data_IF_930469054683
#
_entry.id   IF_930469054683
#
_cell.length_a   1.000
_cell.length_b   1.000
_cell.length_c   1.000
_cell.angle_alpha   90.00
_cell.angle_beta   90.00
_cell.angle_gamma   90.00
#
_symmetry.space_group_name_H-M   'P 1'
#
loop_
_entity.id
_entity.type
_entity.pdbx_description
1 polymer ?
#
# COMPACT_ATOMS: atom_id res chain seq x y z
N UNK A 1 -11.41 -67.73 -20.21
CA UNK A 1 -11.08 -66.12 -20.20
C UNK A 1 -9.51 -66.54 -19.76
N UNK A 2 -8.77 -66.30 -20.49
CA UNK A 2 -7.23 -66.27 -20.17
C UNK A 2 -6.38 -65.66 -19.13
N UNK A 3 -5.85 -65.88 -18.47
CA UNK A 3 -4.94 -65.47 -17.24
C UNK A 3 -4.23 -64.02 -17.52
N UNK A 4 -4.01 -63.69 -18.59
CA UNK A 4 -3.18 -62.84 -19.15
C UNK A 4 -4.27 -61.61 -18.96
N UNK A 5 -6.20 -61.84 -20.02
CA UNK A 5 -6.73 -61.00 -19.37
C UNK A 5 -7.28 -60.46 -18.80
N UNK A 6 -7.44 -61.12 -17.16
CA UNK A 6 -7.44 -61.02 -16.48
C UNK A 6 -6.12 -59.68 -15.52
N UNK A 7 -5.29 -60.08 -15.75
CA UNK A 7 -4.14 -59.12 -15.16
C UNK A 7 -4.52 -57.79 -15.47
N UNK A 8 -4.35 -57.89 -16.83
CA UNK A 8 -4.83 -56.35 -17.45
C UNK A 8 -5.79 -55.48 -17.42
N UNK A 9 -6.78 -56.77 -17.20
CA UNK A 9 -8.36 -55.72 -16.47
C UNK A 9 -8.40 -55.19 -14.87
N UNK A 10 -7.26 -56.03 -14.12
CA UNK A 10 -6.96 -55.78 -13.01
C UNK A 10 -6.12 -54.51 -12.92
N UNK A 11 -5.26 -54.52 -13.92
CA UNK A 11 -3.83 -53.23 -13.81
C UNK A 11 -4.43 -51.75 -14.01
N UNK A 12 -5.78 -52.28 -15.51
CA UNK A 12 -6.89 -50.91 -15.80
C UNK A 12 -7.43 -50.35 -14.54
N UNK A 13 -7.90 -51.24 -13.86
CA UNK A 13 -8.97 -50.75 -12.75
C UNK A 13 -7.79 -50.47 -11.64
N UNK A 14 -6.28 -51.05 -11.55
CA UNK A 14 -5.80 -50.28 -10.55
C UNK A 14 -5.59 -48.76 -10.80
N UNK A 15 -5.08 -48.48 -12.12
CA UNK A 15 -4.67 -47.30 -13.11
C UNK A 15 -5.36 -46.80 -12.53
N UNK A 16 -6.74 -46.88 -13.12
CA UNK A 16 -8.12 -46.00 -13.18
C UNK A 16 -8.18 -45.65 -11.28
N UNK A 17 -7.96 -46.16 -10.57
CA UNK A 17 -8.62 -46.13 -9.16
C UNK A 17 -7.30 -45.25 -8.15
N UNK A 18 -6.07 -45.25 -8.64
CA UNK A 18 -4.83 -44.31 -8.98
C UNK A 18 -5.12 -42.74 -9.42
N UNK A 19 -5.70 -42.64 -10.40
CA UNK A 19 -6.65 -41.17 -11.45
C UNK A 19 -7.31 -40.79 -10.09
N UNK A 20 -8.33 -41.29 -9.80
CA UNK A 20 -9.84 -41.03 -9.28
C UNK A 20 -8.97 -40.30 -7.61
N UNK A 21 -7.81 -40.04 -6.99
CA UNK A 21 -7.22 -39.44 -6.14
C UNK A 21 -6.60 -38.56 -6.51
N UNK A 22 -6.78 -37.75 -7.22
CA UNK A 22 -6.99 -36.20 -7.75
C UNK A 22 -7.43 -35.16 -6.33
N UNK A 23 -6.44 -35.47 -4.92
CA UNK A 23 -7.60 -34.76 -4.50
C UNK A 23 -7.39 -33.23 -4.74
N UNK A 24 -8.40 -32.88 -4.87
CA UNK A 24 -9.19 -31.45 -4.81
C UNK A 24 -8.59 -31.02 -3.19
N UNK A 25 -7.20 -30.59 -3.23
CA UNK A 25 -6.93 -29.62 -2.42
C UNK A 25 -7.07 -28.65 -2.44
N UNK A 26 -8.32 -28.10 -2.21
CA UNK A 26 -8.91 -27.18 -1.86
C UNK A 26 -8.77 -25.94 -1.37
N UNK A 27 -7.31 -25.15 -1.99
CA UNK A 27 -6.61 -24.62 -1.69
C UNK A 27 -7.41 -23.52 -1.47
N UNK A 28 -8.04 -23.38 -0.34
CA UNK A 28 -9.53 -22.00 -0.29
C UNK A 28 -8.38 -20.67 -0.23
N UNK A 29 -7.56 -20.35 -1.13
CA UNK A 29 -6.42 -19.39 -1.12
C UNK A 29 -7.24 -17.93 -0.77
N UNK A 30 -7.09 -17.80 0.55
CA UNK A 30 -7.92 -16.40 1.06
C UNK A 30 -7.01 -15.18 0.26
N UNK A 31 -8.01 -14.74 -0.12
CA UNK A 31 -7.02 -13.25 -1.13
C UNK A 31 -6.11 -12.48 -0.02
N UNK A 32 -4.84 -12.38 0.06
CA UNK A 32 -4.01 -11.62 0.83
C UNK A 32 -4.49 -9.70 1.04
N UNK A 33 -3.51 -9.78 1.96
CA UNK A 33 -4.28 -8.14 2.46
C UNK A 33 -2.76 -7.67 2.74
N UNK A 34 -2.38 -6.26 2.37
CA UNK A 34 -1.50 -5.49 2.11
C UNK A 34 -1.88 -4.32 2.85
N UNK A 35 -1.01 -3.91 3.98
CA UNK A 35 -1.45 -2.65 5.39
C UNK A 35 -0.69 -1.71 4.88
N UNK A 36 -1.42 -0.62 4.66
CA UNK A 36 -0.39 0.99 4.91
C UNK A 36 -0.30 1.66 6.08
N UNK A 37 0.32 1.80 6.95
CA UNK A 37 0.16 2.80 8.14
C UNK A 37 0.43 3.71 7.93
N UNK A 38 -0.07 4.81 9.01
CA UNK A 38 -0.02 6.39 8.77
C UNK A 38 0.81 6.65 9.13
N UNK A 39 0.86 8.52 9.26
CA UNK A 39 2.02 8.83 9.94
C UNK A 39 2.37 8.62 11.12
N UNK A 40 3.76 9.11 11.66
CA UNK A 40 4.23 8.73 13.11
C UNK A 40 3.84 7.02 13.69
N UNK A 41 3.60 6.20 12.68
CA UNK A 41 3.44 4.60 12.96
C UNK A 41 4.26 4.07 12.65
N UNK A 42 4.36 3.13 12.14
CA UNK A 42 5.02 1.88 11.68
C UNK A 42 4.33 0.22 11.47
N UNK A 43 5.26 -0.31 10.19
CA UNK A 43 4.24 -1.50 10.23
C UNK A 43 3.78 -2.59 10.96
N UNK A 44 4.47 -2.60 12.44
CA UNK A 44 4.53 -3.61 13.04
C UNK A 44 4.38 -3.35 14.92
N UNK A 45 3.99 -1.86 15.21
CA UNK A 45 3.57 -1.33 15.96
C UNK A 45 2.58 -2.69 17.54
N UNK A 46 2.72 -3.04 17.78
CA UNK A 46 1.60 -4.02 18.48
C UNK A 46 0.69 -3.45 18.94
N UNK A 47 0.20 -2.38 19.27
CA UNK A 47 -1.01 -1.57 19.95
C UNK A 47 -1.37 -1.07 18.29
N UNK A 48 -1.45 -0.55 17.52
CA UNK A 48 -2.02 -0.15 16.40
C UNK A 48 -1.45 -1.42 15.30
N UNK A 49 -1.04 -1.11 13.96
CA UNK A 49 -0.93 -2.30 12.80
C UNK A 49 -0.49 -3.73 13.21
N UNK A 50 0.36 -3.84 14.31
CA UNK A 50 0.24 -5.35 14.73
C UNK A 50 -1.14 -5.79 15.50
N UNK A 51 -1.66 -5.59 15.60
CA UNK A 51 -2.85 -5.44 16.29
C UNK A 51 -3.72 -5.43 15.73
N UNK A 52 -3.91 -4.75 14.31
CA UNK A 52 -5.20 -5.11 13.06
C UNK A 52 -4.64 -6.24 12.29
N UNK A 53 -3.15 -6.30 12.07
CA UNK A 53 -2.69 -7.77 11.49
C UNK A 53 -3.13 -8.68 12.19
N UNK A 54 -3.08 -9.22 13.69
CA UNK A 54 -3.51 -9.80 14.59
C UNK A 54 -5.21 -10.24 14.35
N UNK A 55 -5.58 -9.45 14.39
CA UNK A 55 -7.05 -9.49 14.38
C UNK A 55 -7.49 -9.98 13.01
N UNK A 56 -6.95 -9.63 12.05
CA UNK A 56 -7.13 -10.42 10.84
C UNK A 56 -7.04 -12.20 10.27
N UNK A 57 -5.66 -11.87 11.35
CA UNK A 57 -5.46 -13.18 11.26
C UNK A 57 -5.93 -14.36 11.66
N UNK A 58 -6.45 -13.39 12.53
CA UNK A 58 -7.49 -14.74 13.89
C UNK A 58 -8.57 -15.04 12.95
N UNK A 59 -9.17 -13.97 12.78
CA UNK A 59 -10.75 -14.21 12.10
C UNK A 59 -10.93 -14.59 10.76
N UNK A 60 -9.57 -14.65 9.76
CA UNK A 60 -9.83 -15.53 8.54
C UNK A 60 -8.56 -16.35 8.73
N UNK A 61 -8.65 -18.00 8.90
CA UNK A 61 -7.22 -18.66 9.17
C UNK A 61 -6.98 -18.68 7.90
N UNK A 62 -5.58 -18.85 7.57
CA UNK A 62 -4.81 -18.85 6.56
C UNK A 62 -4.03 -17.64 5.92
N UNK A 63 -4.95 -16.33 5.93
CA UNK A 63 -4.58 -15.57 5.18
C UNK A 63 -3.40 -15.01 5.72
N UNK A 64 -2.19 -14.67 4.24
CA UNK A 64 -0.94 -13.79 4.18
C UNK A 64 -1.23 -12.33 4.56
N UNK A 65 -1.09 -12.29 5.44
CA UNK A 65 -1.06 -10.09 5.45
C UNK A 65 0.49 -9.69 5.39
N UNK A 66 0.79 -9.04 4.83
CA UNK A 66 2.05 -7.91 4.53
C UNK A 66 1.21 -6.92 4.77
N UNK A 67 2.21 -5.84 6.09
CA UNK A 67 2.19 -4.63 6.74
C UNK A 67 3.29 -4.40 6.18
N UNK A 68 2.85 -3.04 4.88
CA UNK A 68 4.37 -2.37 4.70
C UNK A 68 5.64 -1.75 5.40
N UNK A 69 6.32 -1.96 5.48
CA UNK A 69 7.54 -1.19 5.91
C UNK A 69 8.33 -1.07 4.89
N UNK A 70 8.61 0.65 5.14
CA UNK A 70 9.42 1.70 4.57
C UNK A 70 10.78 1.85 4.91
N UNK A 71 11.68 1.52 5.00
CA UNK A 71 13.01 1.19 5.38
C UNK A 71 13.71 0.10 6.07
N UNK A 72 14.92 0.05 6.56
CA UNK A 72 15.32 -0.94 6.70
C UNK A 72 14.81 -1.34 8.54
N UNK A 73 14.36 -0.42 9.52
CA UNK A 73 14.05 -1.04 10.68
C UNK A 73 12.85 0.21 11.01
N UNK A 74 11.85 -0.50 12.31
CA UNK A 74 10.80 0.78 12.85
C UNK A 74 11.29 1.98 12.94
N UNK A 75 12.36 1.85 13.35
CA UNK A 75 12.66 3.76 13.68
C UNK A 75 12.62 4.70 12.06
N UNK A 76 13.49 3.81 10.91
CA UNK A 76 13.44 4.40 9.66
C UNK A 76 12.01 4.44 9.18
N UNK A 77 11.22 3.27 9.34
CA UNK A 77 9.54 3.30 8.84
C UNK A 77 8.79 4.22 9.38
N UNK A 78 8.96 4.73 10.72
CA UNK A 78 8.71 5.72 11.25
C UNK A 78 8.76 7.03 11.05
N UNK A 79 9.85 7.39 10.92
CA UNK A 79 10.71 8.96 10.05
C UNK A 79 10.55 9.33 8.88
N UNK A 80 10.70 7.74 8.14
CA UNK A 80 10.25 7.72 6.49
C UNK A 80 8.15 8.54 5.96
N UNK A 81 7.71 8.18 7.47
CA UNK A 81 5.77 8.62 7.14
C UNK A 81 6.32 9.83 7.66
N UNK A 82 7.61 10.77 7.65
CA UNK A 82 7.44 12.26 7.69
C UNK A 82 8.38 12.81 6.54
N UNK A 83 9.39 12.21 6.44
CA UNK A 83 10.49 12.51 5.63
C UNK A 83 11.14 11.98 4.41
N UNK A 84 10.53 10.33 3.77
CA UNK A 84 11.06 10.32 2.45
C UNK A 84 10.04 10.93 1.82
N UNK A 85 10.50 11.00 0.18
CA UNK A 85 10.04 11.62 -0.77
C UNK A 85 8.26 10.48 -1.11
N UNK A 86 7.27 10.77 -1.31
CA UNK A 86 6.28 9.84 -1.52
C UNK A 86 6.10 9.15 -2.77
N UNK A 87 6.82 9.86 -3.83
CA UNK A 87 6.58 8.98 -4.91
C UNK A 87 7.61 8.40 -4.91
N UNK A 88 8.97 7.85 -4.26
CA UNK A 88 9.57 7.15 -4.05
C UNK A 88 9.22 5.69 -2.90
N UNK A 89 8.26 6.12 -2.04
CA UNK A 89 7.68 5.42 -1.59
C UNK A 89 7.13 4.60 -2.08
N UNK A 90 6.02 5.30 -2.94
CA UNK A 90 5.39 4.32 -3.99
C UNK A 90 5.71 3.44 -4.84
N UNK A 91 7.58 4.20 -5.28
CA UNK A 91 7.77 3.74 -5.97
C UNK A 91 8.61 1.90 -5.55
N UNK A 92 9.11 1.83 -4.08
CA UNK A 92 9.60 1.29 -3.28
C UNK A 92 8.18 -0.09 -2.84
N UNK A 93 7.38 0.39 -2.96
CA UNK A 93 6.04 -0.06 -2.13
C UNK A 93 5.92 -1.08 -4.06
N UNK A 94 5.42 -0.83 -5.19
CA UNK A 94 5.43 -1.23 -6.08
C UNK A 94 6.29 -2.15 -6.32
N UNK A 95 7.59 -1.98 -6.25
CA UNK A 95 8.68 -3.23 -6.40
C UNK A 95 8.60 -4.26 -5.47
N UNK A 96 7.95 -3.99 -4.15
CA UNK A 96 7.97 -4.96 -2.91
C UNK A 96 7.09 -5.69 -3.18
N UNK A 97 5.48 -4.81 -3.37
CA UNK A 97 4.42 -5.62 -3.94
C UNK A 97 5.23 -6.52 -5.56
N UNK A 98 5.40 -6.13 -6.17
CA UNK A 98 6.16 -7.05 -7.64
C UNK A 98 6.56 -8.24 -7.21
N UNK A 99 7.37 -8.42 -6.17
CA UNK A 99 8.11 -9.49 -5.86
C UNK A 99 7.67 -9.99 -5.12
N UNK A 100 6.79 -10.00 -4.39
CA UNK A 100 5.72 -11.35 -3.56
C UNK A 100 5.40 -12.27 -3.95
N UNK A 101 6.06 -13.20 -4.41
CA UNK A 101 4.96 -14.52 -5.14
C UNK A 101 3.88 -14.67 -4.62
N UNK A 102 3.43 -13.97 -3.17
CA UNK A 102 2.28 -14.50 -2.82
C UNK A 102 0.92 -13.45 -2.89
N UNK A 103 1.20 -12.39 -3.42
CA UNK A 103 0.52 -11.45 -4.38
C UNK A 103 0.23 -11.54 -5.72
N UNK A 104 1.13 -12.38 -6.39
CA UNK A 104 0.87 -12.32 -7.48
C UNK A 104 -0.49 -12.77 -8.46
N UNK A 105 -1.47 -13.10 -7.93
CA UNK A 105 -2.74 -13.49 -7.96
C UNK A 105 -3.62 -12.29 -7.59
N UNK A 106 -3.25 -11.05 -7.06
CA UNK A 106 -4.17 -9.78 -6.71
C UNK A 106 -4.01 -9.92 -5.20
N UNK A 107 -4.79 -8.99 -4.35
CA UNK A 107 -4.29 -8.73 -3.16
C UNK A 107 -5.62 -7.74 -2.55
N UNK A 108 -5.93 -7.13 -1.77
CA UNK A 108 -6.91 -6.32 -0.96
C UNK A 108 -5.55 -5.20 -0.56
N UNK A 109 -6.28 -4.05 -0.32
CA UNK A 109 -5.38 -3.25 0.44
C UNK A 109 -6.16 -2.30 1.33
N UNK A 110 -5.40 -1.82 2.56
CA UNK A 110 -5.67 -1.34 3.39
C UNK A 110 -5.07 -0.11 3.80
N UNK A 111 -5.69 1.11 4.14
CA UNK A 111 -4.48 2.03 3.97
C UNK A 111 -5.51 3.03 5.49
N UNK A 112 -3.96 3.41 6.41
CA UNK A 112 -4.66 4.07 7.56
C UNK A 112 -4.40 5.73 7.42
N UNK A 113 -4.86 6.55 6.90
CA UNK A 113 -4.84 7.69 7.50
C UNK A 113 -3.95 8.12 6.26
N UNK A 114 -2.68 8.51 5.91
CA UNK A 114 -2.23 8.89 4.84
C UNK A 114 -1.52 7.81 3.99
N UNK A 115 -1.68 6.30 4.92
CA UNK A 115 -1.30 5.23 4.10
C UNK A 115 -2.44 4.57 2.57
N UNK A 116 -3.93 5.41 3.14
CA UNK A 116 -5.12 5.09 2.01
C UNK A 116 -4.88 6.05 0.57
N UNK A 117 -4.18 7.33 1.23
CA UNK A 117 -4.00 8.07 -0.59
C UNK A 117 -2.34 7.64 -1.28
N UNK A 118 -1.68 6.77 -0.57
CA UNK A 118 -0.72 6.22 -0.99
C UNK A 118 -1.29 5.05 -1.54
N UNK A 119 -1.85 3.94 -1.16
CA UNK A 119 -1.89 2.50 -1.73
C UNK A 119 -2.89 3.20 -2.87
N UNK A 120 -3.81 4.27 -2.92
CA UNK A 120 -4.21 4.82 -4.05
C UNK A 120 -3.76 5.00 -5.41
N UNK A 121 -2.11 5.56 -4.72
CA UNK A 121 -1.40 5.99 -6.04
C UNK A 121 -0.60 4.77 -6.55
N UNK A 122 -0.19 3.82 -5.74
CA UNK A 122 -0.11 2.29 -5.93
C UNK A 122 -0.99 1.54 -6.72
N UNK A 123 -2.11 2.20 -6.85
CA UNK A 123 -3.05 1.48 -7.34
C UNK A 123 -3.45 2.06 -8.82
N UNK A 124 -3.11 3.78 -9.09
CA UNK A 124 -3.09 4.43 -10.59
C UNK A 124 -1.68 3.93 -11.35
N UNK A 125 -0.51 3.71 -9.98
CA UNK A 125 0.81 3.70 -10.89
C UNK A 125 1.34 2.64 -11.21
N UNK A 126 1.18 1.29 -10.54
CA UNK A 126 1.74 0.06 -10.68
C UNK A 126 0.27 -1.02 -10.60
N UNK A 127 -0.40 -1.59 -12.02
CA UNK A 127 -1.41 -2.20 -11.92
C UNK A 127 -1.19 -3.73 -11.31
N UNK A 128 0.27 -4.01 -11.74
CA UNK A 128 0.88 -5.48 -11.37
C UNK A 128 1.42 -5.83 -9.84
N UNK A 129 1.44 -6.78 -8.96
CA UNK A 129 -0.02 -7.45 -8.82
C UNK A 129 -1.29 -6.93 -8.78
N UNK A 130 -2.26 -6.77 -9.29
CA UNK A 130 -3.87 -6.38 -9.21
C UNK A 130 -4.67 -6.35 -7.79
N UNK A 131 -4.30 -4.87 -7.66
CA UNK A 131 -5.27 -4.67 -6.24
C UNK A 131 -6.70 -4.57 -6.45
N UNK A 132 -7.50 -5.70 -5.64
CA UNK A 132 -8.62 -6.31 -5.64
C UNK A 132 -9.58 -4.75 -5.02
N UNK A 133 -9.63 -4.84 -3.92
CA UNK A 133 -10.40 -3.78 -2.91
C UNK A 133 -9.24 -2.92 -2.52
N UNK A 134 -9.62 -1.40 -2.74
CA UNK A 134 -8.95 -0.92 -1.53
C UNK A 134 -9.81 -0.12 -0.35
N UNK A 135 -9.33 -0.30 0.90
CA UNK A 135 -10.41 0.20 2.34
C UNK A 135 -9.35 1.48 2.86
N UNK A 136 -9.93 2.23 2.64
CA UNK A 136 -9.47 3.76 3.19
C UNK A 136 -10.02 4.06 4.70
N UNK A 137 -9.22 3.85 5.72
CA UNK A 137 -9.22 4.40 6.88
C UNK A 137 -9.06 6.15 7.62
N UNK A 138 -9.72 6.38 7.12
CA UNK A 138 -9.23 7.95 7.17
C UNK A 138 -8.24 8.92 6.26
N UNK A 139 -8.68 8.30 5.09
CA UNK A 139 -7.58 9.15 3.70
C UNK A 139 -7.79 10.44 3.78
N UNK A 140 -6.70 10.96 3.20
CA UNK A 140 -7.11 12.66 2.79
C UNK A 140 -6.81 12.48 1.45
N UNK A 141 -7.76 11.99 0.66
CA UNK A 141 -7.89 11.82 -0.85
C UNK A 141 -7.93 13.02 -1.30
N UNK A 142 -7.77 14.23 -0.92
CA UNK A 142 -8.08 15.59 -1.26
C UNK A 142 -6.88 16.29 -0.53
N UNK A 143 -6.27 15.72 0.16
CA UNK A 143 -5.25 16.59 1.25
C UNK A 143 -5.46 17.21 2.24
N UNK A 144 -5.16 18.28 3.06
CA UNK A 144 -5.47 18.71 3.95
C UNK A 144 -5.01 20.47 3.86
N UNK A 145 -5.59 21.23 4.35
CA UNK A 145 -5.19 22.62 4.78
C UNK A 145 -5.69 23.07 5.90
N UNK A 146 -4.60 22.39 6.99
CA UNK A 146 -4.82 22.37 8.24
C UNK A 146 -4.47 21.56 8.91
N UNK A 147 -4.16 21.74 10.23
CA UNK A 147 -3.18 20.43 10.91
C UNK A 147 -3.76 20.44 12.62
N UNK A 148 -4.36 19.31 13.29
CA UNK A 148 -4.70 19.57 14.16
C UNK A 148 -4.01 19.70 15.38
N UNK A 149 -4.12 20.06 16.87
CA UNK A 149 -3.14 20.26 17.83
C UNK A 149 -2.44 18.98 17.60
N UNK A 150 -0.80 18.64 17.70
CA UNK A 150 -0.45 17.09 17.99
C UNK A 150 -0.43 17.18 18.94
N UNK A 151 -0.79 15.57 19.81
CA UNK A 151 -0.94 15.77 21.28
C UNK A 151 0.18 14.41 21.06
N UNK A 152 1.28 13.97 22.14
CA UNK A 152 1.72 13.11 22.32
C UNK A 152 3.57 13.36 21.95
N UNK A 153 4.39 12.49 21.90
CA UNK A 153 5.76 11.94 21.96
C UNK A 153 6.65 12.23 20.51
N UNK A 154 5.81 12.61 19.87
CA UNK A 154 6.18 13.33 18.38
C UNK A 154 6.32 14.51 18.54
N UNK A 155 6.35 15.95 19.40
CA UNK A 155 6.62 17.13 19.77
C UNK A 155 7.62 17.54 18.69
N UNK A 156 8.99 17.34 18.85
CA UNK A 156 9.68 17.79 17.83
C UNK A 156 9.47 17.70 16.29
N UNK A 157 9.06 16.68 15.67
CA UNK A 157 9.19 16.19 14.25
C UNK A 157 7.51 16.82 13.96
N UNK A 158 6.59 16.72 14.58
CA UNK A 158 5.39 17.49 14.42
C UNK A 158 4.99 18.56 14.73
N UNK A 159 6.24 19.47 15.37
CA UNK A 159 6.08 21.08 15.39
C UNK A 159 7.56 21.34 14.63
N UNK A 160 8.34 20.32 13.94
CA UNK A 160 8.79 21.13 12.86
C UNK A 160 8.40 20.84 11.60
N UNK A 161 7.75 19.89 11.55
CA UNK A 161 6.54 19.85 10.09
C UNK A 161 5.96 20.89 10.32
N UNK A 162 5.17 21.54 11.33
CA UNK A 162 4.04 22.47 11.13
C UNK A 162 4.84 23.86 10.66
N UNK A 163 6.05 24.45 11.30
CA UNK A 163 6.84 25.47 11.47
C UNK A 163 7.30 25.40 9.57
N UNK A 164 7.87 24.59 9.19
CA UNK A 164 8.05 24.02 7.73
C UNK A 164 6.79 24.59 6.53
N UNK A 165 5.59 23.34 6.93
CA UNK A 165 4.07 23.99 6.22
C UNK A 165 4.14 25.60 6.00
N UNK A 166 3.75 26.29 7.53
CA UNK A 166 4.11 27.51 7.62
C UNK A 166 4.89 28.40 6.61
N UNK A 167 5.98 28.20 6.91
CA UNK A 167 7.40 28.88 5.90
C UNK A 167 6.97 28.58 4.51
N UNK A 168 6.29 27.85 3.74
CA UNK A 168 6.14 27.42 2.64
C UNK A 168 6.39 26.07 2.27
N UNK A 169 4.97 25.10 2.54
CA UNK A 169 4.78 24.17 1.83
C UNK A 169 4.76 23.70 0.25
N UNK A 170 4.96 24.69 -0.41
CA UNK A 170 5.49 24.44 -2.22
C UNK A 170 6.78 25.23 -2.60
N UNK A 171 7.65 25.22 -1.09
CA UNK A 171 9.27 25.38 -1.57
C UNK A 171 9.89 23.98 -2.09
N UNK A 172 10.52 23.85 -3.31
CA UNK A 172 10.73 22.59 -3.87
C UNK A 172 11.64 21.62 -2.66
N UNK A 173 12.09 22.37 -1.74
CA UNK A 173 13.20 21.99 -1.08
C UNK A 173 12.45 20.79 0.05
N UNK A 174 11.21 21.66 0.26
CA UNK A 174 10.31 21.04 1.38
C UNK A 174 8.94 19.92 0.61
N UNK A 175 8.85 20.34 -0.70
CA UNK A 175 7.91 19.29 -1.32
C UNK A 175 8.78 17.95 -1.31
N UNK A 176 10.04 17.92 -1.39
CA UNK A 176 11.08 16.81 -1.48
C UNK A 176 11.15 16.12 -0.65
N UNK A 177 11.21 16.89 0.80
CA UNK A 177 11.31 16.25 1.87
C UNK A 177 10.70 15.87 2.97
N UNK A 178 9.26 16.65 2.43
CA UNK A 178 8.64 16.48 4.05
C UNK A 178 7.16 15.90 3.25
N UNK A 179 6.74 14.89 3.58
CA UNK A 179 5.73 14.07 3.11
C UNK A 179 4.22 14.82 3.33
N UNK A 180 3.91 15.41 4.42
CA UNK A 180 2.95 16.38 4.31
C UNK A 180 2.51 17.47 3.57
N UNK A 181 3.55 18.22 2.92
CA UNK A 181 3.77 18.90 1.96
C UNK A 181 3.38 18.50 0.79
N UNK A 182 3.71 17.43 0.33
CA UNK A 182 3.16 16.71 -0.42
C UNK A 182 1.92 16.65 -0.91
N UNK A 183 1.00 16.60 -0.10
CA UNK A 183 -0.45 16.01 -0.03
C UNK A 183 -0.83 17.38 0.91
N UNK A 184 -0.24 18.61 1.19
CA UNK A 184 -0.79 19.93 1.16
C UNK A 184 -1.24 20.54 0.56
N UNK A 185 -2.83 20.67 0.38
CA UNK A 185 -3.74 21.48 -1.12
C UNK A 185 -4.56 22.47 -0.35
N UNK A 186 -3.82 23.66 -0.96
CA UNK A 186 -4.55 25.26 -0.15
C UNK A 186 -5.46 25.53 -1.52
N UNK A 187 -6.67 25.76 -0.74
CA UNK A 187 -7.41 25.90 -1.95
C UNK A 187 -7.97 27.61 -1.88
N UNK A 188 -6.80 28.25 -1.07
CA UNK A 188 -6.75 29.71 -1.76
C UNK A 188 -5.86 30.22 -2.85
N UNK A 189 -4.77 29.46 -2.81
CA UNK A 189 -3.38 29.42 -3.94
C UNK A 189 -3.71 27.76 -4.56
N UNK A 190 -4.83 27.68 -5.24
CA UNK A 190 -5.40 26.51 -5.93
C UNK A 190 -4.19 26.24 -7.37
N UNK A 191 -3.79 27.58 -7.83
CA UNK A 191 -2.62 27.27 -9.18
C UNK A 191 -1.09 26.92 -8.45
N UNK A 192 -1.28 27.44 -7.66
CA UNK A 192 0.56 27.20 -6.88
C UNK A 192 0.54 25.91 -6.47
N UNK A 193 -0.72 25.27 -6.11
CA UNK A 193 -0.62 23.87 -5.28
C UNK A 193 -0.85 22.61 -6.84
N UNK A 194 -1.55 23.23 -7.82
CA UNK A 194 -1.17 22.26 -9.09
C UNK A 194 -0.06 22.30 -10.01
N UNK A 195 0.73 23.50 -9.93
CA UNK A 195 1.67 23.83 -10.63
C UNK A 195 3.12 23.35 -9.29
N UNK A 196 3.11 22.84 -8.31
CA UNK A 196 4.01 22.82 -7.44
C UNK A 196 3.96 21.37 -6.36
N UNK A 197 2.64 20.85 -6.36
CA UNK A 197 2.59 19.39 -5.48
C UNK A 197 3.34 18.52 -6.52
N UNK A 198 4.38 18.06 -5.54
CA UNK A 198 4.85 16.97 -6.38
C UNK A 198 3.84 15.38 -6.05
N UNK A 199 3.09 15.27 -5.39
CA UNK A 199 2.05 14.23 -5.26
C UNK A 199 0.79 14.41 -5.36
N UNK A 200 -0.07 14.87 -4.82
CA UNK A 200 -0.88 15.06 -4.68
C UNK A 200 -1.70 15.30 -6.24
N UNK A 201 -1.35 16.14 -6.68
CA UNK A 201 -1.98 17.20 -8.01
C UNK A 201 -1.25 16.12 -9.18
N UNK A 202 -0.39 15.40 -9.04
CA UNK A 202 -0.31 13.97 -9.99
C UNK A 202 -1.30 13.04 -10.12
N UNK A 203 -1.47 12.88 -8.63
CA UNK A 203 -2.10 11.52 -8.40
C UNK A 203 -3.87 12.13 -8.77
N UNK A 204 -4.36 13.19 -9.03
CA UNK A 204 -5.88 13.39 -8.49
C UNK A 204 -5.47 14.29 -10.05
N UNK A 205 -5.06 14.21 -10.59
CA UNK A 205 -4.62 14.62 -12.43
C UNK A 205 -4.93 15.91 -12.55
N UNK A 206 -4.70 17.06 -11.58
CA UNK A 206 -4.63 18.56 -11.97
C UNK A 206 -3.03 19.08 -12.09
N UNK A 207 -2.45 18.59 -12.49
CA UNK A 207 -1.05 18.93 -13.15
C UNK A 207 -1.58 19.66 -14.48
N UNK A 208 -1.10 21.13 -14.37
CA UNK A 208 -1.08 22.30 -15.45
C UNK A 208 0.07 21.63 -16.33
N UNK A 209 -0.71 20.95 -18.13
CA UNK A 209 0.46 20.61 -19.00
C UNK A 209 0.13 22.01 -19.43
N UNK A 210 1.52 22.63 -19.46
CA UNK A 210 1.50 23.66 -20.61
C UNK A 210 1.85 23.07 -21.88
N UNK A 211 0.90 23.35 -22.70
CA UNK A 211 0.83 22.62 -23.91
C UNK A 211 1.90 23.49 -25.11
N UNK A 212 3.16 23.49 -24.39
CA UNK A 212 4.41 24.02 -24.87
C UNK A 212 4.63 22.99 -26.43
N UNK A 213 4.26 21.65 -25.95
CA UNK A 213 4.52 20.71 -26.79
C UNK A 213 3.82 19.87 -27.85
N UNK A 214 2.66 20.73 -28.18
CA UNK A 214 1.79 20.29 -28.93
C UNK A 214 1.41 21.42 -30.49
N UNK A 215 2.23 22.40 -30.37
CA UNK A 215 2.44 22.73 -31.56
C UNK A 215 3.84 22.89 -32.84
#
# INVERSE_FOLDING_TARGET
MDMKHIYLIVDIFLACALCTISSNLITNKTIPVVIWHGMGDSCCNPLSMGSIKKMIETKIPNIYVLSLMIGNNIIEDTENGFLLNSNTQVEQVCQKLLSDTNLKNGYNALGFSQGAQFLRAVAQRCPFPPMKNLISFGGQHQGVYGFPRCPGESLKLCDYMRKLLNFGAYVSWVQEHLVQAQYWHDPIKEEEYREKSLFLADINQELVIIKSFLL
#
